data_IF_679308683701
#
_entry.id   IF_679308683701
#
_cell.length_a   1.000
_cell.length_b   1.000
_cell.length_c   1.000
_cell.angle_alpha   90.00
_cell.angle_beta   90.00
_cell.angle_gamma   90.00
#
_symmetry.space_group_name_H-M   'P 1'
#
loop_
_entity.id
_entity.type
_entity.pdbx_description
1 polymer ?
#
# COMPACT_ATOMS: atom_id res chain seq x y z
N UNK A 1 -5.18 -26.36 11.26
CA UNK A 1 -4.87 -24.93 11.52
C UNK A 1 -5.02 -24.29 12.81
N UNK A 2 -4.36 -23.27 13.03
CA UNK A 2 -4.38 -22.26 14.15
C UNK A 2 -4.90 -21.17 13.69
N UNK A 3 -5.67 -20.26 13.90
CA UNK A 3 -5.31 -19.04 13.77
C UNK A 3 -5.33 -17.98 15.40
N UNK A 4 -4.59 -16.73 15.16
CA UNK A 4 -4.33 -15.64 16.53
C UNK A 4 -4.57 -14.33 15.90
N UNK A 5 -5.02 -13.73 16.64
CA UNK A 5 -4.87 -12.35 16.65
C UNK A 5 -3.76 -11.46 17.08
N UNK A 6 -2.57 -11.15 15.89
CA UNK A 6 -1.37 -10.62 16.94
C UNK A 6 -0.87 -9.30 16.22
N UNK A 7 -0.32 -8.60 16.42
CA UNK A 7 0.74 -7.31 16.38
C UNK A 7 1.78 -8.32 15.49
N UNK A 8 2.16 -8.04 13.72
CA UNK A 8 3.18 -8.53 12.98
C UNK A 8 4.45 -7.97 13.69
N UNK A 9 4.44 -6.59 13.57
CA UNK A 9 5.46 -5.90 14.53
C UNK A 9 5.56 -6.41 16.22
N UNK A 10 5.24 -6.99 17.06
CA UNK A 10 5.21 -7.17 18.24
C UNK A 10 5.58 -8.59 18.24
N UNK A 11 5.40 -9.57 17.34
CA UNK A 11 5.09 -10.73 17.02
C UNK A 11 6.36 -12.02 17.69
N UNK A 12 6.25 -12.43 19.02
CA UNK A 12 7.25 -12.97 19.34
C UNK A 12 7.60 -14.55 18.78
N UNK A 13 7.19 -14.67 17.56
CA UNK A 13 7.04 -15.78 17.47
C UNK A 13 8.51 -16.80 17.34
N UNK A 14 8.68 -17.98 17.29
CA UNK A 14 10.21 -19.05 17.86
C UNK A 14 11.29 -18.45 16.81
N UNK A 15 12.43 -18.33 17.13
CA UNK A 15 13.66 -18.41 16.36
C UNK A 15 14.03 -19.83 15.33
N UNK A 16 14.28 -20.14 14.04
CA UNK A 16 14.53 -20.83 13.31
C UNK A 16 14.44 -22.00 12.95
N UNK A 17 12.75 -21.19 12.87
CA UNK A 17 11.72 -22.60 13.15
C UNK A 17 10.72 -22.83 11.72
N UNK A 18 10.62 -21.85 11.52
CA UNK A 18 9.57 -21.44 9.89
C UNK A 18 9.86 -21.60 8.89
N UNK A 19 9.49 -22.66 7.68
CA UNK A 19 9.98 -22.93 6.56
C UNK A 19 9.87 -21.28 5.85
N UNK A 20 7.96 -21.55 5.79
CA UNK A 20 7.79 -20.50 5.30
C UNK A 20 6.83 -19.20 5.86
N UNK A 21 7.41 -17.81 5.89
CA UNK A 21 6.24 -16.39 6.43
C UNK A 21 5.83 -16.23 5.41
N UNK A 22 4.25 -16.40 5.29
CA UNK A 22 3.95 -15.05 4.17
C UNK A 22 3.05 -13.87 4.80
N UNK A 23 3.66 -12.98 4.14
CA UNK A 23 2.80 -11.19 4.28
C UNK A 23 2.29 -11.39 3.13
N UNK A 24 0.85 -11.33 2.96
CA UNK A 24 -0.04 -10.52 1.88
C UNK A 24 -0.80 -9.65 2.42
N UNK A 25 -0.06 -8.11 1.94
CA UNK A 25 -0.96 -7.12 2.26
C UNK A 25 -0.76 -6.54 3.78
N UNK A 26 0.13 -6.89 4.53
CA UNK A 26 0.14 -6.56 5.86
C UNK A 26 1.04 -5.77 6.42
N UNK A 27 2.57 -5.60 5.38
CA UNK A 27 3.65 -4.77 6.21
C UNK A 27 3.57 -3.26 5.97
N UNK A 28 2.52 -3.02 4.78
CA UNK A 28 2.02 -1.61 4.57
C UNK A 28 1.64 -1.17 5.63
N UNK A 29 1.16 -1.61 7.29
CA UNK A 29 0.22 -1.32 8.03
C UNK A 29 1.40 -1.28 8.91
N UNK A 30 2.84 -1.70 9.17
CA UNK A 30 3.68 -1.32 9.97
C UNK A 30 4.99 -0.18 9.91
N UNK A 31 4.91 0.45 10.79
CA UNK A 31 5.55 1.63 10.20
C UNK A 31 7.62 1.45 9.99
N UNK A 32 7.69 0.70 10.84
CA UNK A 32 9.26 0.13 10.64
C UNK A 32 9.92 -1.33 10.09
N UNK A 33 9.79 -1.03 8.80
CA UNK A 33 10.38 -2.36 8.04
C UNK A 33 11.92 -2.29 8.12
N UNK A 34 12.80 -1.87 8.77
CA UNK A 34 14.24 -1.72 8.61
C UNK A 34 14.14 -2.86 10.32
N UNK A 35 13.94 -2.54 11.34
CA UNK A 35 13.55 -3.39 12.29
C UNK A 35 12.62 -4.91 11.99
N UNK A 36 11.57 -4.85 11.32
CA UNK A 36 11.10 -5.74 11.01
C UNK A 36 10.95 -6.90 10.32
N UNK A 37 12.02 -6.76 8.85
CA UNK A 37 12.37 -7.48 7.68
C UNK A 37 13.43 -8.75 8.91
N UNK A 38 14.22 -8.17 9.22
CA UNK A 38 15.46 -8.65 10.08
C UNK A 38 15.48 -10.03 10.97
N UNK A 39 14.19 -9.27 11.90
CA UNK A 39 13.36 -10.03 13.01
C UNK A 39 12.34 -10.98 12.33
N UNK A 40 12.20 -11.04 11.39
CA UNK A 40 11.17 -12.01 10.69
C UNK A 40 11.80 -13.20 10.22
N UNK A 41 12.98 -12.79 9.48
CA UNK A 41 13.91 -13.61 8.69
C UNK A 41 14.92 -14.62 9.93
N UNK A 42 14.70 -13.70 10.82
CA UNK A 42 15.55 -14.40 13.00
C UNK A 42 14.35 -15.14 12.58
N UNK A 43 13.19 -15.47 12.36
CA UNK A 43 12.21 -16.96 12.73
C UNK A 43 12.41 -17.81 11.60
N UNK A 44 12.57 -17.89 10.60
CA UNK A 44 12.75 -18.69 9.65
C UNK A 44 14.22 -19.31 10.21
N UNK A 45 13.81 -20.66 9.57
CA UNK A 45 14.46 -22.10 9.73
C UNK A 45 15.45 -21.85 8.49
N UNK A 46 16.47 -22.50 8.70
CA UNK A 46 17.67 -23.00 7.44
C UNK A 46 17.06 -23.40 6.27
N UNK A 47 17.09 -22.39 5.11
CA UNK A 47 16.55 -22.59 3.83
C UNK A 47 15.31 -21.96 4.03
N UNK A 48 14.41 -21.75 4.96
CA UNK A 48 13.21 -21.10 4.82
C UNK A 48 13.42 -20.19 4.45
N UNK A 49 11.53 -19.28 3.84
CA UNK A 49 11.57 -17.92 3.06
C UNK A 49 10.64 -17.57 3.78
N UNK A 50 10.70 -15.62 3.35
CA UNK A 50 9.78 -15.08 3.84
C UNK A 50 9.35 -14.52 2.17
N UNK A 51 7.85 -14.60 2.08
CA UNK A 51 7.41 -14.18 0.84
C UNK A 51 6.25 -13.22 0.88
N UNK A 52 6.48 -12.15 0.62
CA UNK A 52 5.94 -10.73 0.89
C UNK A 52 4.83 -10.20 -0.74
N UNK A 53 3.99 -9.90 -0.39
CA UNK A 53 3.43 -8.42 -1.11
C UNK A 53 3.11 -7.36 -0.18
N UNK A 54 3.40 -6.38 -1.32
CA UNK A 54 2.51 -4.92 -0.66
C UNK A 54 2.26 -4.00 -1.79
N UNK A 55 1.20 -3.51 -1.59
CA UNK A 55 0.89 -2.30 -2.87
C UNK A 55 1.96 -1.63 -2.75
N UNK A 56 2.16 -0.79 -4.01
CA UNK A 56 2.81 -0.11 -4.48
C UNK A 56 2.75 1.10 -5.29
N UNK A 57 1.32 1.43 -5.39
CA UNK A 57 0.35 2.07 -5.90
C UNK A 57 0.39 3.85 -5.09
N UNK A 58 1.29 4.09 -4.50
CA UNK A 58 1.40 5.28 -4.49
C UNK A 58 1.32 6.61 -4.99
N UNK A 59 2.09 6.04 -5.80
CA UNK A 59 2.40 6.83 -7.27
C UNK A 59 1.62 7.01 -8.10
N UNK A 60 0.56 6.25 -8.45
CA UNK A 60 -0.58 6.22 -9.19
C UNK A 60 -1.42 7.56 -9.21
N UNK A 61 -2.51 7.66 -10.28
CA UNK A 61 -2.44 8.80 -10.38
C UNK A 61 -4.09 9.27 -9.23
N UNK A 62 -4.48 7.98 -8.89
CA UNK A 62 -5.49 8.09 -7.99
C UNK A 62 -4.64 8.60 -6.66
N UNK A 63 -3.74 8.09 -5.97
CA UNK A 63 -3.13 8.25 -5.06
C UNK A 63 -2.34 9.70 -4.89
N UNK A 64 -2.10 10.33 -6.01
CA UNK A 64 -1.04 11.42 -6.34
C UNK A 64 -2.27 12.70 -6.06
N UNK A 65 -3.58 12.58 -6.76
CA UNK A 65 -4.80 13.23 -6.94
C UNK A 65 -4.72 13.96 -5.30
N UNK A 66 -5.13 12.46 -4.36
CA UNK A 66 -5.57 12.85 -3.38
C UNK A 66 -4.95 13.71 -2.31
N UNK A 67 -3.75 13.73 -2.70
CA UNK A 67 -2.32 13.97 -2.16
C UNK A 67 -2.57 15.78 -2.63
N UNK A 68 -2.70 15.55 -3.59
CA UNK A 68 -2.61 17.29 -4.45
C UNK A 68 -3.42 18.02 -4.53
N UNK A 69 -5.25 17.61 -3.83
CA UNK A 69 -6.21 17.89 -3.78
C UNK A 69 -6.32 18.37 -2.37
N UNK A 70 -5.75 18.05 -1.04
CA UNK A 70 -5.38 17.90 0.25
C UNK A 70 -4.18 19.20 0.49
N UNK A 71 -3.54 19.43 -0.20
CA UNK A 71 -2.73 20.75 0.09
C UNK A 71 -3.20 22.05 -0.73
N UNK A 72 -4.14 21.52 -1.34
CA UNK A 72 -4.90 22.70 -2.55
C UNK A 72 -5.77 23.66 -1.99
N UNK A 73 -6.81 23.34 -1.13
CA UNK A 73 -7.61 23.46 -0.56
C UNK A 73 -7.88 24.19 0.70
N UNK A 74 -8.75 24.87 0.84
CA UNK A 74 -8.60 25.92 2.52
C UNK A 74 -8.76 24.55 3.68
N UNK A 75 -9.23 23.42 3.08
CA UNK A 75 -8.79 21.88 4.02
C UNK A 75 -7.50 21.80 4.71
N UNK A 76 -6.56 22.16 3.78
CA UNK A 76 -5.18 21.72 3.83
C UNK A 76 -4.44 21.93 5.22
N UNK A 77 -4.90 22.44 6.42
CA UNK A 77 -4.34 22.14 7.47
C UNK A 77 -5.03 21.34 8.05
N UNK A 78 -6.75 20.81 8.19
CA UNK A 78 -7.25 19.87 8.51
C UNK A 78 -6.51 18.16 7.54
N UNK A 79 -6.28 18.72 6.68
CA UNK A 79 -5.54 17.35 5.78
C UNK A 79 -4.26 17.15 6.59
N UNK A 80 -3.18 17.84 6.81
CA UNK A 80 -1.76 17.91 6.80
C UNK A 80 -1.54 16.27 7.32
N UNK A 81 -2.37 15.75 8.43
CA UNK A 81 -2.14 14.38 8.83
C UNK A 81 -2.27 13.29 7.57
N UNK A 82 -2.84 13.47 6.78
CA UNK A 82 -3.80 12.20 6.16
C UNK A 82 -2.63 12.36 4.58
N UNK A 83 -2.36 13.76 4.67
CA UNK A 83 -0.85 13.70 3.50
C UNK A 83 0.69 13.11 3.62
N UNK A 84 0.88 13.23 4.90
CA UNK A 84 1.76 12.74 5.79
C UNK A 84 2.09 11.32 5.34
N UNK A 85 2.81 10.35 5.07
CA UNK A 85 3.03 8.87 5.11
C UNK A 85 2.82 8.49 6.39
N UNK A 86 1.66 7.77 6.55
CA UNK A 86 1.11 7.16 7.81
C UNK A 86 2.79 5.39 8.03
N UNK A 87 3.34 5.39 6.63
CA UNK A 87 3.68 4.31 6.76
C UNK A 87 5.49 4.24 5.98
N UNK A 88 6.47 4.17 6.03
CA UNK A 88 7.46 5.22 5.40
C UNK A 88 7.31 3.54 4.31
N UNK A 89 7.09 3.60 3.15
CA UNK A 89 7.19 2.68 2.37
C UNK A 89 8.53 3.12 0.84
N UNK A 90 9.10 1.70 1.22
CA UNK A 90 10.00 1.58 0.77
C UNK A 90 10.30 1.22 -0.41
N UNK A 91 11.33 1.43 -1.24
CA UNK A 91 11.48 1.05 -3.11
C UNK A 91 12.36 -0.07 -2.77
N UNK A 92 12.29 -0.73 -4.25
CA UNK A 92 12.65 -2.66 -4.11
C UNK A 92 14.16 -2.60 -3.81
N UNK A 93 14.88 -1.44 -4.64
CA UNK A 93 16.30 -1.54 -4.03
C UNK A 93 16.81 -1.57 -2.72
N UNK A 94 15.90 -0.71 -1.67
CA UNK A 94 16.26 -0.91 -0.74
C UNK A 94 15.64 -2.12 0.04
N UNK A 95 14.17 -2.38 -0.12
CA UNK A 95 13.74 -4.23 0.31
C UNK A 95 14.86 -5.36 -0.28
N UNK A 96 15.44 -4.80 -1.19
CA UNK A 96 16.76 -6.18 -1.75
C UNK A 96 17.86 -5.67 -0.62
N UNK A 97 17.96 -4.26 -1.02
CA UNK A 97 19.41 -4.61 -0.05
C UNK A 97 19.72 -4.40 1.53
N UNK A 98 18.20 -4.38 2.12
CA UNK A 98 18.15 -4.50 3.67
C UNK A 98 17.92 -6.11 3.69
N UNK A 99 17.42 -6.75 3.23
CA UNK A 99 17.33 -8.14 3.27
C UNK A 99 18.50 -9.10 2.57
N UNK A 100 19.29 -8.74 1.89
CA UNK A 100 20.39 -9.16 1.67
C UNK A 100 21.31 -8.93 2.29
N UNK A 101 21.75 -7.74 3.17
CA UNK A 101 22.19 -7.56 4.01
C UNK A 101 22.33 -8.20 5.41
N UNK A 102 20.94 -8.53 5.36
CA UNK A 102 21.18 -9.36 6.53
C UNK A 102 20.43 -11.26 6.32
N UNK A 103 21.54 -11.08 5.09
CA UNK A 103 22.38 -12.45 4.96
C UNK A 103 20.95 -13.41 4.08
N UNK A 104 20.02 -12.55 3.85
CA UNK A 104 19.18 -13.10 2.93
C UNK A 104 19.46 -13.61 1.13
N UNK A 105 19.37 -14.62 0.72
CA UNK A 105 18.93 -14.43 -1.29
C UNK A 105 17.23 -14.01 -1.24
N UNK A 106 17.38 -12.96 -2.51
CA UNK A 106 16.77 -12.27 -2.38
C UNK A 106 15.78 -12.16 -4.06
N UNK A 107 14.70 -12.57 -4.11
CA UNK A 107 14.19 -12.54 -5.89
C UNK A 107 12.76 -11.21 -5.37
N UNK A 108 12.72 -10.71 -6.11
CA UNK A 108 12.22 -9.57 -6.15
C UNK A 108 11.54 -8.89 -7.92
N UNK A 109 10.23 -8.81 -7.68
CA UNK A 109 9.27 -7.98 -8.70
C UNK A 109 7.80 -6.99 -8.73
N UNK A 110 7.77 -6.83 -9.64
CA UNK A 110 6.79 -5.61 -9.69
C UNK A 110 5.03 -6.34 -10.72
N UNK A 111 4.37 -6.06 -10.35
CA UNK A 111 3.12 -6.52 -11.16
C UNK A 111 2.35 -5.78 -10.75
N UNK A 112 1.34 -5.76 -11.89
CA UNK A 112 0.36 -4.46 -12.11
C UNK A 112 -0.83 -5.32 -12.48
N UNK A 113 -1.80 -5.26 -11.26
CA UNK A 113 -2.77 -5.55 -11.86
C UNK A 113 -3.82 -4.55 -12.40
N UNK A 114 -4.88 -4.80 -13.38
CA UNK A 114 -6.05 -3.84 -13.94
C UNK A 114 -6.64 -4.20 -13.71
N UNK A 115 -7.41 -3.39 -12.80
CA UNK A 115 -9.24 -3.93 -12.31
C UNK A 115 -9.67 -2.72 -13.61
N UNK A 116 -10.96 -3.78 -14.29
CA UNK A 116 -11.78 -3.03 -15.59
C UNK A 116 -12.96 -2.66 -13.88
N UNK A 117 -13.13 -1.08 -14.34
CA UNK A 117 -14.20 -0.78 -13.39
C UNK A 117 -14.97 0.38 -14.30
N UNK A 118 -16.47 0.05 -14.25
CA UNK A 118 -17.47 0.87 -14.97
C UNK A 118 -17.45 2.70 -14.96
N UNK A 119 -16.59 3.12 -15.27
CA UNK A 119 -16.14 4.62 -15.46
C UNK A 119 -15.20 5.19 -14.51
N UNK A 120 -15.35 6.15 -14.30
CA UNK A 120 -14.49 7.18 -12.97
C UNK A 120 -15.26 7.64 -11.88
N UNK A 121 -16.44 7.31 -12.13
CA UNK A 121 -17.10 7.40 -10.59
C UNK A 121 -16.65 5.57 -9.94
N UNK A 122 -16.80 4.73 -10.83
CA UNK A 122 -16.73 2.89 -9.79
C UNK A 122 -14.65 3.56 -9.45
N UNK A 123 -14.24 3.95 -10.06
CA UNK A 123 -12.69 4.38 -9.40
C UNK A 123 -12.54 5.23 -8.16
N UNK A 124 -13.45 6.40 -7.94
CA UNK A 124 -14.16 7.05 -6.65
C UNK A 124 -14.23 6.46 -6.07
N UNK A 125 -15.55 5.25 -6.29
CA UNK A 125 -16.21 4.64 -5.23
C UNK A 125 -15.51 3.41 -4.62
N UNK A 126 -14.64 2.84 -5.36
CA UNK A 126 -13.00 1.77 -5.10
C UNK A 126 -12.48 2.67 -3.80
N UNK A 127 -11.96 3.95 -3.87
CA UNK A 127 -11.16 4.35 -3.10
C UNK A 127 -11.68 5.10 -1.65
N UNK A 128 -12.82 5.20 -2.07
CA UNK A 128 -13.89 5.71 -0.70
C UNK A 128 -13.98 4.61 0.48
N UNK A 129 -13.71 3.14 0.03
CA UNK A 129 -13.98 2.06 1.30
C UNK A 129 -12.39 2.29 1.77
N UNK A 130 -11.59 2.71 1.61
CA UNK A 130 -10.03 2.74 1.87
C UNK A 130 -8.90 3.54 2.26
N UNK A 131 -8.44 4.23 0.51
CA UNK A 131 -7.57 4.97 0.95
C UNK A 131 -8.02 6.36 0.65
N UNK A 132 -9.31 7.17 0.38
CA UNK A 132 -10.36 7.98 0.65
C UNK A 132 -10.17 8.39 2.28
N UNK A 133 -10.51 7.59 3.25
CA UNK A 133 -11.04 7.84 4.26
C UNK A 133 -10.15 8.66 5.41
N UNK A 134 -8.66 8.52 5.35
CA UNK A 134 -8.37 9.80 5.69
C UNK A 134 -8.29 10.72 5.87
N UNK A 135 -8.56 11.05 4.20
CA UNK A 135 -9.04 12.66 3.44
C UNK A 135 -10.14 13.24 4.04
N UNK A 136 -11.48 12.00 3.83
CA UNK A 136 -12.86 12.48 4.52
C UNK A 136 -13.19 12.83 5.43
N UNK A 137 -12.58 11.75 6.36
CA UNK A 137 -13.29 11.70 7.91
C UNK A 137 -13.08 12.79 8.43
N UNK A 138 -11.66 13.88 8.38
CA UNK A 138 -11.59 14.88 9.10
C UNK A 138 -12.54 16.38 8.51
N UNK A 139 -13.28 16.13 6.98
CA UNK A 139 -13.92 16.86 6.65
C UNK A 139 -15.51 17.35 7.40
N UNK A 140 -16.27 18.76 7.00
CA UNK A 140 -17.52 18.93 6.89
C UNK A 140 -17.80 18.36 5.79
N UNK A 141 -19.07 17.80 5.89
CA UNK A 141 -20.05 17.56 4.98
C UNK A 141 -20.07 18.66 3.60
N UNK A 142 -19.59 19.90 3.67
CA UNK A 142 -19.60 20.61 2.15
C UNK A 142 -18.17 20.52 1.75
N UNK A 143 -17.36 20.32 2.71
CA UNK A 143 -15.58 20.38 2.32
C UNK A 143 -15.61 18.71 1.61
N UNK A 144 -16.56 17.93 2.42
CA UNK A 144 -15.97 16.83 1.97
C UNK A 144 -16.77 16.49 0.29
N UNK A 145 -17.99 17.02 0.35
CA UNK A 145 -18.31 17.50 -1.14
C UNK A 145 -17.79 17.79 -2.33
N UNK A 146 -16.93 19.03 -1.90
CA UNK A 146 -16.19 19.85 -2.89
C UNK A 146 -14.88 19.27 -2.85
N UNK A 147 -14.40 18.33 -2.22
CA UNK A 147 -12.93 17.37 -2.31
C UNK A 147 -13.80 16.40 -3.35
N UNK A 148 -14.42 15.32 -2.92
CA UNK A 148 -15.43 14.94 -3.58
C UNK A 148 -15.29 14.74 -5.27
N UNK A 149 -16.07 15.94 -5.70
CA UNK A 149 -16.00 16.92 -6.67
C UNK A 149 -14.51 17.10 -7.52
N UNK A 150 -13.58 17.34 -7.13
CA UNK A 150 -11.95 17.91 -7.46
C UNK A 150 -12.01 16.66 -7.64
N UNK A 151 -11.66 15.55 -7.00
CA UNK A 151 -11.32 14.39 -7.28
C UNK A 151 -11.79 13.22 -8.18
N UNK A 152 -13.32 13.59 -8.31
CA UNK A 152 -13.81 12.86 -9.48
C UNK A 152 -13.71 13.45 -10.58
N UNK A 153 -13.10 14.72 -10.81
CA UNK A 153 -12.69 15.47 -11.88
C UNK A 153 -11.50 15.25 -12.53
N UNK A 154 -10.33 15.26 -11.37
CA UNK A 154 -8.84 14.30 -11.67
C UNK A 154 -8.98 13.32 -11.89
N UNK A 155 -9.87 12.48 -11.66
CA UNK A 155 -9.33 11.20 -11.88
C UNK A 155 -10.32 10.45 -13.26
N UNK A 156 -11.45 11.04 -13.44
CA UNK A 156 -11.98 11.25 -14.58
C UNK A 156 -10.84 12.18 -16.15
N UNK A 157 -9.93 12.99 -15.25
CA UNK A 157 -9.34 13.29 -16.41
C UNK A 157 -7.34 12.00 -16.37
N UNK A 158 -7.68 11.75 -15.39
CA UNK A 158 -6.38 10.61 -15.16
C UNK A 158 -6.66 9.40 -15.64
N UNK A 159 -7.94 8.84 -15.91
CA UNK A 159 -8.34 7.28 -16.51
C UNK A 159 -9.19 7.48 -17.46
N UNK A 160 -8.84 8.10 -18.87
CA UNK A 160 -9.75 7.91 -19.93
C UNK A 160 -10.85 6.85 -19.93
N UNK A 161 -11.99 6.73 -20.09
CA UNK A 161 -12.78 5.41 -20.38
C UNK A 161 -12.24 4.96 -21.82
N UNK A 162 -12.48 3.39 -21.91
CA UNK A 162 -12.49 2.64 -23.34
C UNK A 162 -14.11 3.63 -24.07
N UNK A 163 -14.22 2.46 -25.38
CA UNK A 163 -15.74 3.37 -26.30
C UNK A 163 -16.55 2.27 -25.82
N UNK A 164 -16.10 1.26 -24.65
CA UNK A 164 -17.52 1.12 -24.03
C UNK A 164 -17.72 1.30 -22.47
N UNK A 165 -16.91 2.29 -22.07
CA UNK A 165 -17.14 3.14 -20.73
C UNK A 165 -16.13 2.51 -19.73
N UNK A 166 -15.33 1.40 -19.87
CA UNK A 166 -14.69 0.74 -18.93
C UNK A 166 -13.22 1.58 -19.15
N UNK A 167 -13.22 1.84 -17.32
CA UNK A 167 -12.12 2.25 -16.84
C UNK A 167 -10.67 1.64 -16.28
N UNK A 168 -9.55 0.94 -16.92
CA UNK A 168 -8.78 0.40 -16.45
C UNK A 168 -7.67 1.01 -15.01
N UNK A 169 -8.15 0.32 -14.30
CA UNK A 169 -7.50 1.14 -12.89
C UNK A 169 -6.40 -0.13 -12.99
N UNK A 170 -5.08 0.70 -13.17
CA UNK A 170 -4.02 0.05 -12.88
C UNK A 170 -3.71 -0.20 -10.88
N UNK A 171 -3.23 -1.17 -10.64
CA UNK A 171 -2.79 -1.52 -9.74
C UNK A 171 -1.21 -2.34 -8.90
N UNK A 172 -0.04 -1.91 -9.65
CA UNK A 172 1.03 -2.38 -9.18
C UNK A 172 1.24 -2.67 -7.80
N UNK A 173 1.86 -3.87 -7.81
CA UNK A 173 2.13 -4.61 -6.06
C UNK A 173 3.50 -5.34 -6.65
N UNK A 174 4.57 -4.83 -5.12
CA UNK A 174 5.84 -5.01 -5.19
C UNK A 174 5.73 -6.81 -4.74
N UNK A 175 6.39 -7.75 -5.12
CA UNK A 175 6.14 -8.91 -4.81
C UNK A 175 7.71 -9.12 -4.51
N UNK A 176 8.67 -9.68 -3.29
CA UNK A 176 9.52 -10.22 -2.95
C UNK A 176 9.40 -11.76 -1.74
N UNK A 177 10.72 -12.37 -2.69
CA UNK A 177 10.78 -13.79 -1.63
C UNK A 177 12.50 -13.42 -1.29
N UNK A 178 12.83 -13.88 0.53
CA UNK A 178 14.15 -13.68 0.61
C UNK A 178 13.80 -14.64 1.83
N UNK A 179 15.18 -15.85 1.19
CA UNK A 179 15.49 -17.17 1.41
C UNK A 179 16.87 -16.91 2.98
N UNK A 180 16.69 -17.19 3.62
CA UNK A 180 17.79 -17.81 4.39
C UNK A 180 18.48 -18.71 3.92
#
# INVERSE_FOLDING_TARGET
MRFAIDDIAAWQGPRNHFDLILANAVLQWSPDHAALLPALLGKLAAGGSLAVQVPANLEEPAHRLMRKIAIEGSWAEKLAAAVSPRSVRHNANWYYRTLHENGASVDIWLTTYYHPLAGADAVVEWFKGSALNPFLEPLDPAERSAFLLRYRAGVAEAYPALRDGTVLLAFPRLFFIATR
#
